data_IF_238926388688
#
_entry.id   IF_238926388688
#
_cell.length_a   1.000
_cell.length_b   1.000
_cell.length_c   1.000
_cell.angle_alpha   90.00
_cell.angle_beta   90.00
_cell.angle_gamma   90.00
#
_symmetry.space_group_name_H-M   'P 1'
#
loop_
_entity.id
_entity.type
_entity.pdbx_description
1 polymer ?
#
# COMPACT_ATOMS: atom_id res chain seq x y z
N UNK A 1 11.80 -4.45 20.95
CA UNK A 1 12.67 -4.13 21.99
C UNK A 1 13.02 -3.14 22.16
N UNK A 2 13.65 -1.78 20.83
CA UNK A 2 13.92 -0.66 20.96
C UNK A 2 12.74 0.32 21.05
N UNK A 3 11.17 -0.12 20.65
CA UNK A 3 10.03 1.07 21.13
C UNK A 3 9.86 0.83 22.45
N UNK A 4 9.46 -0.82 22.89
CA UNK A 4 9.25 -0.85 24.13
C UNK A 4 10.09 -0.22 25.23
N UNK A 5 11.43 -0.14 24.75
CA UNK A 5 12.70 0.76 25.48
C UNK A 5 12.17 2.42 25.72
N UNK A 6 11.48 2.92 24.95
CA UNK A 6 11.64 4.05 24.68
C UNK A 6 10.39 4.58 25.02
N UNK A 7 9.22 3.52 25.53
CA UNK A 7 8.08 4.31 25.90
C UNK A 7 8.25 3.75 27.70
N UNK A 8 8.92 2.83 27.97
CA UNK A 8 9.29 2.62 28.91
C UNK A 8 10.10 3.89 30.05
N UNK A 9 10.57 3.76 29.13
CA UNK A 9 11.91 5.36 29.35
C UNK A 9 10.85 6.71 29.69
N UNK A 10 10.51 6.94 28.41
CA UNK A 10 8.91 8.39 28.56
C UNK A 10 8.55 7.89 29.55
N UNK A 11 7.44 6.98 29.74
CA UNK A 11 6.87 7.14 30.96
C UNK A 11 7.59 6.74 32.56
N UNK A 12 8.98 6.55 32.41
CA UNK A 12 9.38 6.75 33.56
C UNK A 12 10.11 8.07 34.31
N UNK A 13 9.91 8.95 33.17
CA UNK A 13 10.70 10.41 33.27
C UNK A 13 9.31 11.32 33.53
N UNK A 14 8.29 10.62 33.10
CA UNK A 14 7.32 11.64 33.60
C UNK A 14 6.38 11.38 34.86
N UNK A 15 6.06 12.36 35.21
CA UNK A 15 5.23 12.48 36.34
C UNK A 15 3.20 11.85 35.52
N UNK A 16 3.48 10.35 35.13
CA UNK A 16 2.69 9.86 34.42
C UNK A 16 1.56 9.73 35.44
N UNK A 17 0.15 9.57 35.24
CA UNK A 17 -0.73 9.32 35.78
C UNK A 17 -1.54 7.69 35.87
N UNK A 18 -0.99 7.16 34.70
CA UNK A 18 -1.48 5.67 34.31
C UNK A 18 -0.71 5.03 35.61
N UNK A 19 -1.72 3.83 35.86
CA UNK A 19 -1.46 2.95 36.81
C UNK A 19 -0.21 1.86 36.16
N UNK A 20 0.35 0.89 36.49
CA UNK A 20 1.53 0.36 36.12
C UNK A 20 1.17 -0.75 35.27
N UNK A 21 0.27 -1.33 35.46
CA UNK A 21 -0.57 -2.05 35.21
C UNK A 21 -1.27 -1.71 33.96
N UNK A 22 -1.89 -0.29 33.89
CA UNK A 22 -2.40 0.05 32.54
C UNK A 22 -1.43 0.54 32.12
N UNK A 23 -0.06 1.13 31.81
CA UNK A 23 0.91 1.32 31.44
C UNK A 23 1.79 0.52 30.83
N UNK A 24 1.60 -1.10 31.34
CA UNK A 24 2.12 -2.31 31.10
C UNK A 24 1.22 -2.98 29.84
N UNK A 25 0.03 -2.93 30.27
CA UNK A 25 -1.02 -3.36 28.73
C UNK A 25 -0.99 -2.10 27.34
N UNK A 26 -0.75 -0.77 27.75
CA UNK A 26 -0.58 0.39 26.79
C UNK A 26 0.25 -0.38 25.76
N UNK A 27 1.64 -0.82 26.27
CA UNK A 27 3.03 -0.99 25.90
C UNK A 27 3.05 -2.12 25.42
N UNK A 28 2.15 -3.64 25.66
CA UNK A 28 1.98 -4.68 25.04
C UNK A 28 1.53 -4.29 23.52
N UNK A 29 0.06 -3.80 24.04
CA UNK A 29 -0.64 -3.52 22.29
C UNK A 29 0.16 -2.46 21.63
N UNK A 30 0.76 -1.52 22.35
CA UNK A 30 1.33 -0.19 21.36
C UNK A 30 2.24 -1.22 20.34
N UNK A 31 3.29 -2.08 21.13
CA UNK A 31 4.41 -2.59 20.43
C UNK A 31 3.45 -3.65 19.26
N UNK A 32 3.51 -3.49 18.12
CA UNK A 32 3.46 -4.69 17.08
C UNK A 32 4.59 -5.38 16.56
N UNK A 33 5.19 -6.30 17.09
CA UNK A 33 6.50 -7.25 16.95
C UNK A 33 6.09 -7.87 15.32
N UNK A 34 6.54 -7.08 14.33
CA UNK A 34 7.25 -7.79 13.63
C UNK A 34 8.57 -7.99 13.57
N UNK A 35 8.85 -9.27 12.82
CA UNK A 35 10.45 -9.47 12.56
C UNK A 35 11.44 -8.85 11.65
N UNK A 36 10.79 -7.70 10.94
CA UNK A 36 11.58 -7.41 9.77
C UNK A 36 10.71 -5.47 9.59
N UNK A 37 10.19 -5.16 10.61
CA UNK A 37 9.18 -3.64 10.53
C UNK A 37 9.16 -3.77 12.18
N UNK A 38 9.71 -2.95 12.65
CA UNK A 38 9.43 -2.27 14.14
C UNK A 38 8.01 -1.26 13.51
N UNK A 39 6.82 -1.55 14.50
CA UNK A 39 6.05 -0.69 14.55
C UNK A 39 5.35 -0.40 15.84
N UNK A 40 4.81 0.79 15.83
CA UNK A 40 3.92 1.33 17.62
C UNK A 40 3.02 2.00 17.12
N UNK A 41 1.58 1.26 17.10
CA UNK A 41 0.22 1.67 17.07
C UNK A 41 0.23 2.49 18.79
N UNK A 42 -0.23 4.20 18.54
CA UNK A 42 -0.30 4.92 20.34
C UNK A 42 -1.62 4.49 20.22
N UNK A 43 -2.74 4.26 19.21
CA UNK A 43 -4.33 4.63 19.80
C UNK A 43 -4.43 4.17 21.07
N UNK A 44 -4.17 2.93 21.33
CA UNK A 44 -4.38 2.59 22.98
C UNK A 44 -3.80 3.37 24.22
N UNK A 45 -2.75 4.14 23.60
CA UNK A 45 -2.40 5.63 24.31
C UNK A 45 -3.11 6.89 24.29
N UNK A 46 -3.79 6.70 23.57
CA UNK A 46 -4.49 8.28 23.04
C UNK A 46 -5.24 8.29 23.56
N UNK A 47 -6.00 6.88 24.30
CA UNK A 47 -7.32 6.40 24.71
C UNK A 47 -7.38 7.01 26.19
N UNK A 48 -6.17 6.67 26.79
CA UNK A 48 -5.91 6.96 28.42
C UNK A 48 -5.17 8.09 28.13
N UNK A 49 -4.22 9.05 27.72
CA UNK A 49 -3.79 10.43 27.63
C UNK A 49 -4.22 11.69 26.28
N UNK A 50 -5.65 10.96 26.54
CA UNK A 50 -6.66 12.31 25.51
C UNK A 50 -6.80 13.29 26.50
N UNK A 51 -6.92 13.48 27.74
CA UNK A 51 -7.20 14.60 28.80
C UNK A 51 -5.60 15.26 28.97
N UNK A 52 -4.69 14.46 28.64
CA UNK A 52 -3.36 15.43 28.57
C UNK A 52 -2.55 15.34 26.96
N UNK A 53 -2.88 16.51 26.60
CA UNK A 53 -2.60 16.59 25.17
C UNK A 53 -1.51 16.86 24.92
N UNK A 54 -0.60 17.44 26.06
CA UNK A 54 0.88 17.94 26.19
C UNK A 54 1.78 16.02 26.27
N UNK A 55 1.31 15.72 27.19
CA UNK A 55 2.08 14.30 27.29
C UNK A 55 1.94 13.50 26.33
N UNK A 56 0.92 13.51 25.60
CA UNK A 56 0.64 12.74 24.43
C UNK A 56 1.37 13.19 22.82
N UNK A 57 1.19 14.59 22.89
CA UNK A 57 2.38 15.04 21.77
C UNK A 57 3.47 14.74 22.53
N UNK A 58 3.99 14.87 23.58
CA UNK A 58 5.45 14.39 23.80
C UNK A 58 6.20 12.72 23.39
N UNK A 59 5.55 11.82 23.78
CA UNK A 59 4.87 10.78 23.04
C UNK A 59 5.37 10.38 21.89
N UNK A 60 4.69 11.18 20.87
CA UNK A 60 4.58 11.05 19.95
C UNK A 60 5.79 11.55 19.29
N UNK A 61 6.39 12.93 19.76
CA UNK A 61 7.83 13.06 19.12
C UNK A 61 8.64 12.13 19.87
N UNK A 62 8.24 11.49 20.94
CA UNK A 62 9.19 10.68 21.69
C UNK A 62 9.59 9.43 20.24
N UNK A 63 8.53 8.80 19.46
CA UNK A 63 8.60 8.15 18.64
C UNK A 63 8.88 8.53 17.30
N UNK A 64 8.57 9.31 16.81
CA UNK A 64 9.03 10.02 15.59
C UNK A 64 10.55 10.28 16.68
N UNK A 65 11.38 10.30 17.23
CA UNK A 65 12.68 10.30 17.11
C UNK A 65 13.46 9.21 17.22
N UNK A 66 12.52 8.44 18.16
CA UNK A 66 12.83 6.93 17.47
C UNK A 66 13.03 6.11 16.24
N UNK A 67 12.49 6.82 15.48
CA UNK A 67 12.09 6.37 14.43
C UNK A 67 13.57 7.01 13.19
N UNK A 68 13.61 8.08 13.64
CA UNK A 68 14.82 9.18 12.97
C UNK A 68 15.54 8.15 13.61
N UNK A 69 16.00 8.07 14.79
CA UNK A 69 17.44 7.29 14.96
C UNK A 69 17.48 5.76 14.25
N UNK A 70 16.27 5.25 13.85
CA UNK A 70 16.82 3.99 13.31
C UNK A 70 17.00 4.04 12.03
N UNK A 71 16.23 5.24 11.05
CA UNK A 71 16.79 5.40 10.19
C UNK A 71 18.28 5.81 9.87
N UNK A 72 19.08 6.77 10.59
CA UNK A 72 20.17 6.98 11.05
C UNK A 72 21.43 5.71 11.43
N UNK A 73 21.09 4.92 12.46
CA UNK A 73 21.37 4.03 12.55
C UNK A 73 21.86 3.12 11.04
N UNK A 74 20.46 2.81 10.38
CA UNK A 74 20.55 2.31 9.12
C UNK A 74 22.07 2.89 8.08
N UNK A 75 21.66 4.09 8.10
CA UNK A 75 22.41 4.89 7.09
C UNK A 75 24.11 4.60 7.15
N UNK A 76 24.37 4.78 9.10
CA UNK A 76 25.68 4.53 9.38
C UNK A 76 26.02 2.98 9.43
N UNK A 77 25.28 2.07 8.85
CA UNK A 77 25.57 0.48 8.34
C UNK A 77 25.75 0.51 6.84
N UNK A 78 25.46 1.70 6.10
CA UNK A 78 25.68 1.24 4.99
C UNK A 78 24.02 0.95 3.91
N UNK A 79 23.12 0.57 5.07
CA UNK A 79 21.52 0.89 4.51
C UNK A 79 20.97 2.13 4.52
N UNK A 80 21.23 3.04 4.36
CA UNK A 80 20.74 4.44 4.49
C UNK A 80 19.04 4.43 3.51
N UNK A 81 19.64 4.06 2.05
CA UNK A 81 18.23 3.42 1.27
C UNK A 81 17.73 2.57 1.40
N UNK A 82 18.09 1.60 2.35
CA UNK A 82 17.46 0.56 2.73
C UNK A 82 15.93 0.17 3.53
N UNK A 83 15.32 1.42 4.06
CA UNK A 83 14.48 1.57 5.10
C UNK A 83 13.87 3.17 5.02
N UNK A 84 12.85 3.20 5.23
CA UNK A 84 11.57 4.69 5.07
C UNK A 84 10.77 4.39 6.47
N UNK A 85 10.02 5.69 6.63
CA UNK A 85 9.72 5.58 7.83
C UNK A 85 8.34 5.97 7.33
N UNK A 86 6.95 5.10 7.41
CA UNK A 86 5.88 5.26 7.27
C UNK A 86 4.95 5.76 8.41
N UNK A 87 4.07 6.84 8.35
CA UNK A 87 3.39 7.31 9.68
C UNK A 87 2.12 7.45 9.34
N UNK A 88 1.08 6.89 9.78
CA UNK A 88 -0.43 7.10 9.61
C UNK A 88 -1.24 7.64 10.85
N UNK A 89 -2.04 8.28 10.51
CA UNK A 89 -2.34 9.56 9.67
C UNK A 89 -0.88 10.39 9.30
N UNK A 90 -0.24 11.10 8.03
CA UNK A 90 0.41 11.94 7.74
C UNK A 90 0.24 13.39 7.39
N UNK A 91 0.96 13.95 6.85
CA UNK A 91 0.99 15.20 6.39
C UNK A 91 1.79 15.32 4.94
N UNK A 92 1.97 13.95 4.37
CA UNK A 92 2.51 13.71 2.93
C UNK A 92 3.87 13.46 3.38
N UNK A 93 4.55 14.32 2.66
CA UNK A 93 6.10 14.46 2.13
C UNK A 93 6.73 15.31 1.79
N UNK A 94 8.00 15.70 2.54
CA UNK A 94 8.79 17.20 2.41
C UNK A 94 9.22 17.30 0.96
N UNK A 95 10.61 18.04 0.91
CA UNK A 95 11.13 17.94 0.10
C UNK A 95 12.14 17.26 -0.49
N UNK A 96 12.37 16.44 0.54
CA UNK A 96 13.15 15.44 0.70
C UNK A 96 12.53 14.18 -0.21
N UNK A 97 11.19 13.83 -0.03
CA UNK A 97 10.11 12.74 -0.08
C UNK A 97 10.16 12.05 1.05
N UNK A 98 10.31 12.71 2.39
CA UNK A 98 10.20 11.74 3.49
C UNK A 98 8.35 12.00 4.25
N UNK A 99 7.92 11.23 4.55
CA UNK A 99 6.92 11.53 5.38
C UNK A 99 6.68 12.72 7.00
N UNK A 100 5.91 13.01 6.71
CA UNK A 100 5.69 14.21 7.62
C UNK A 100 4.52 13.74 8.81
N UNK A 101 5.33 13.66 9.90
CA UNK A 101 4.67 13.38 11.32
C UNK A 101 3.26 14.80 11.00
N UNK A 102 2.08 13.93 11.49
CA UNK A 102 1.15 14.73 12.26
C UNK A 102 0.64 14.56 13.61
N UNK A 103 1.29 16.17 13.99
CA UNK A 103 1.16 16.18 15.61
C UNK A 103 -0.09 15.87 15.99
N UNK A 104 -0.52 15.47 17.31
CA UNK A 104 -2.18 15.59 17.81
C UNK A 104 -2.83 17.06 18.55
N UNK A 105 -3.51 17.10 18.39
CA UNK A 105 -4.01 18.50 18.65
C UNK A 105 -5.29 17.86 19.88
N UNK A 106 -5.72 18.65 20.91
CA UNK A 106 -6.72 18.96 21.86
C UNK A 106 -7.82 17.89 21.54
N UNK A 107 -8.23 17.57 20.19
CA UNK A 107 -9.22 17.38 19.67
C UNK A 107 -8.78 15.95 18.68
N UNK A 108 -7.97 15.97 18.58
CA UNK A 108 -7.48 14.82 17.71
C UNK A 108 -5.77 13.87 17.90
N UNK A 109 -5.85 12.87 17.37
CA UNK A 109 -5.16 12.13 18.02
C UNK A 109 -3.59 11.91 16.71
N UNK A 110 -3.84 12.78 16.06
CA UNK A 110 -2.78 12.73 15.10
C UNK A 110 -1.94 11.09 14.50
N UNK A 111 -0.94 11.22 13.82
CA UNK A 111 -0.04 9.88 13.82
C UNK A 111 -0.44 8.97 14.71
N UNK A 112 -0.80 8.02 14.88
CA UNK A 112 -0.87 6.54 15.49
C UNK A 112 -0.21 5.83 15.14
N UNK A 113 0.17 5.36 13.89
CA UNK A 113 1.25 4.17 13.68
C UNK A 113 2.09 5.21 13.12
N UNK A 114 3.45 4.36 13.58
CA UNK A 114 4.76 4.65 13.12
C UNK A 114 5.42 3.38 13.20
N UNK A 115 5.92 3.12 11.48
CA UNK A 115 6.43 1.67 11.03
C UNK A 115 7.85 2.07 10.79
N UNK A 116 8.70 1.78 10.93
CA UNK A 116 9.99 1.83 10.03
C UNK A 116 9.96 0.01 9.71
N UNK A 117 9.89 0.64 8.21
CA UNK A 117 10.40 -0.42 7.07
C UNK A 117 10.96 -0.47 6.20
N UNK A 118 11.39 -1.38 5.79
CA UNK A 118 11.72 -2.07 4.40
C UNK A 118 11.84 -1.27 3.60
N UNK A 119 12.63 -0.48 2.56
CA UNK A 119 12.34 -0.29 1.38
C UNK A 119 11.90 -1.10 0.50
N UNK A 120 10.74 -1.95 0.30
CA UNK A 120 10.47 -3.33 -0.19
C UNK A 120 10.39 -2.40 -1.88
N UNK A 121 11.16 -3.70 -2.61
CA UNK A 121 10.13 -3.26 -4.47
C UNK A 121 9.09 -2.85 -4.29
N UNK A 122 8.58 -2.04 -4.71
CA UNK A 122 7.14 -1.90 -5.50
C UNK A 122 6.29 -2.77 -6.15
N UNK A 123 5.07 -2.89 -5.89
CA UNK A 123 4.34 -3.83 -6.25
C UNK A 123 4.70 -4.28 -7.70
N UNK A 124 4.55 -3.34 -8.76
CA UNK A 124 4.99 -3.25 -9.99
C UNK A 124 6.66 -4.24 -10.15
N UNK A 125 7.39 -3.96 -9.16
CA UNK A 125 8.57 -5.22 -9.43
C UNK A 125 8.11 -6.60 -9.39
N UNK A 126 7.40 -6.75 -8.57
CA UNK A 126 7.02 -8.22 -8.63
C UNK A 126 6.45 -8.79 -9.38
N UNK A 127 5.60 -7.61 -10.31
CA UNK A 127 4.72 -8.31 -12.00
C UNK A 127 5.97 -9.08 -12.84
N UNK A 128 7.18 -8.27 -12.75
CA UNK A 128 8.48 -8.79 -13.73
C UNK A 128 9.32 -10.36 -12.95
N UNK A 129 9.10 -9.89 -11.35
CA UNK A 129 9.61 -11.38 -11.10
C UNK A 129 8.92 -12.79 -11.23
N UNK A 130 7.51 -12.71 -11.02
CA UNK A 130 6.64 -13.93 -11.45
C UNK A 130 6.68 -14.36 -13.18
N UNK A 131 6.81 -12.57 -13.85
CA UNK A 131 7.18 -12.76 -15.53
C UNK A 131 8.17 -13.80 -15.74
N UNK A 132 9.60 -13.69 -15.56
CA UNK A 132 10.53 -13.91 -15.34
C UNK A 132 10.82 -15.17 -14.89
N UNK A 133 10.11 -15.85 -13.60
CA UNK A 133 10.06 -16.93 -13.30
C UNK A 133 8.96 -17.90 -14.57
N UNK A 134 7.90 -17.06 -14.84
CA UNK A 134 7.28 -17.78 -15.69
C UNK A 134 8.01 -18.27 -16.53
N UNK A 135 8.53 -17.45 -17.51
CA UNK A 135 9.12 -17.94 -18.61
C UNK A 135 10.86 -18.94 -18.72
N UNK A 136 11.55 -18.66 -17.15
CA UNK A 136 12.26 -19.59 -16.87
C UNK A 136 11.67 -21.31 -16.87
N UNK A 137 10.30 -20.97 -16.11
CA UNK A 137 9.62 -22.62 -15.91
C UNK A 137 9.35 -22.86 -17.09
N UNK A 138 9.20 -22.15 -18.59
CA UNK A 138 8.76 -22.75 -19.46
C UNK A 138 9.93 -22.93 -20.82
N UNK A 139 10.31 -22.57 -20.91
CA UNK A 139 11.43 -21.95 -22.07
C UNK A 139 12.57 -22.34 -21.33
N UNK A 140 13.00 -22.43 -20.11
CA UNK A 140 14.22 -22.56 -19.38
C UNK A 140 15.34 -21.74 -19.42
N UNK A 141 14.83 -20.49 -19.96
CA UNK A 141 15.73 -19.29 -20.18
C UNK A 141 15.05 -18.24 -19.29
N UNK A 142 15.30 -17.50 -18.32
CA UNK A 142 15.12 -16.62 -17.14
C UNK A 142 15.64 -14.86 -18.46
N UNK A 143 14.29 -14.30 -18.45
CA UNK A 143 14.87 -13.00 -19.46
C UNK A 143 15.95 -11.82 -18.52
N UNK A 144 15.78 -12.03 -17.61
CA UNK A 144 15.88 -10.88 -16.32
C UNK A 144 17.37 -11.70 -15.71
N UNK A 145 17.45 -12.84 -15.75
CA UNK A 145 18.27 -13.60 -15.29
C UNK A 145 17.59 -14.43 -14.10
N UNK A 146 18.80 -15.68 -13.65
CA UNK A 146 17.91 -16.79 -12.74
C UNK A 146 17.94 -15.92 -11.02
N UNK A 147 18.59 -15.02 -11.23
CA UNK A 147 19.15 -14.78 -9.81
C UNK A 147 18.73 -13.00 -10.02
N UNK A 148 17.60 -13.03 -10.55
CA UNK A 148 17.01 -11.60 -10.82
C UNK A 148 16.43 -11.26 -9.47
N UNK A 149 16.46 -9.94 -8.73
CA UNK A 149 16.39 -9.57 -7.91
C UNK A 149 15.20 -7.94 -8.38
N UNK A 150 14.04 -7.99 -7.02
CA UNK A 150 13.08 -7.13 -7.52
C UNK A 150 13.69 -5.42 -6.92
N UNK A 151 14.95 -5.51 -5.96
CA UNK A 151 15.64 -4.29 -5.65
C UNK A 151 16.61 -3.71 -6.48
N UNK A 152 16.51 -4.47 -7.70
CA UNK A 152 17.47 -3.75 -8.55
C UNK A 152 16.82 -3.43 -9.86
N UNK A 153 15.02 -3.18 -10.00
CA UNK A 153 14.69 -2.62 -10.76
C UNK A 153 14.02 -1.54 -10.85
N UNK A 154 14.15 -0.69 -11.48
CA UNK A 154 13.51 1.12 -11.82
C UNK A 154 12.64 0.86 -11.23
N UNK A 155 12.15 2.20 -10.08
CA UNK A 155 10.80 2.11 -9.21
C UNK A 155 9.69 3.01 -10.64
N UNK A 156 10.14 3.78 -12.19
CA UNK A 156 9.39 4.21 -12.53
C UNK A 156 8.88 3.30 -13.64
N UNK A 157 7.71 3.81 -13.73
CA UNK A 157 6.79 2.69 -15.05
C UNK A 157 7.40 2.40 -16.00
N UNK A 158 7.77 4.02 -16.78
CA UNK A 158 8.23 3.68 -17.90
C UNK A 158 9.50 2.55 -18.15
N UNK A 159 10.59 3.20 -16.90
CA UNK A 159 11.26 2.20 -17.37
C UNK A 159 11.21 0.54 -17.20
N UNK A 160 10.11 0.14 -15.83
CA UNK A 160 9.89 -0.91 -15.89
C UNK A 160 8.95 -1.72 -17.29
N UNK A 161 8.32 -0.88 -18.43
CA UNK A 161 7.62 -1.40 -18.77
C UNK A 161 8.61 -1.23 -19.70
N UNK A 162 9.49 -0.38 -20.36
CA UNK A 162 10.82 -0.83 -21.31
C UNK A 162 11.62 -1.59 -21.15
N UNK A 163 12.04 -2.48 -19.73
CA UNK A 163 12.61 -3.53 -19.19
C UNK A 163 11.85 -5.20 -19.83
N UNK A 164 10.49 -4.78 -19.50
CA UNK A 164 9.89 -5.83 -19.86
C UNK A 164 10.20 -5.98 -21.88
N UNK A 165 9.46 -5.06 -22.18
CA UNK A 165 9.67 -4.92 -23.77
C UNK A 165 11.24 -5.39 -24.39
N UNK A 166 12.31 -4.97 -23.69
CA UNK A 166 13.72 -5.23 -24.14
C UNK A 166 14.11 -6.67 -24.05
N UNK A 167 13.71 -7.48 -22.78
CA UNK A 167 13.82 -8.66 -22.54
C UNK A 167 12.85 -9.55 -22.54
N UNK A 168 11.73 -9.78 -23.00
CA UNK A 168 10.74 -10.84 -22.94
C UNK A 168 9.95 -11.03 -24.47
N UNK A 169 10.34 -12.00 -24.81
CA UNK A 169 9.98 -12.46 -26.18
C UNK A 169 8.23 -12.41 -26.10
N UNK A 170 7.94 -11.76 -27.25
CA UNK A 170 6.53 -11.52 -27.22
C UNK A 170 6.00 -12.84 -27.73
N UNK A 171 6.34 -13.73 -28.32
CA UNK A 171 5.50 -15.03 -28.31
C UNK A 171 5.32 -15.89 -27.23
N UNK A 172 5.68 -15.91 -26.47
CA UNK A 172 5.98 -16.11 -24.84
C UNK A 172 5.08 -15.60 -23.92
N UNK A 173 5.06 -14.29 -23.91
CA UNK A 173 4.24 -13.69 -23.21
C UNK A 173 3.07 -13.93 -22.96
N UNK A 174 2.71 -14.25 -21.33
CA UNK A 174 1.03 -15.03 -21.35
C UNK A 174 0.23 -13.69 -21.21
N UNK A 175 -0.81 -13.97 -21.18
CA UNK A 175 -2.50 -13.73 -20.38
C UNK A 175 -1.53 -13.86 -18.84
N UNK A 176 -1.91 -11.77 -18.90
CA UNK A 176 -2.02 -11.85 -17.19
C UNK A 176 -3.20 -11.23 -16.90
N UNK A 177 -3.64 -11.41 -15.78
CA UNK A 177 -5.09 -11.32 -14.77
C UNK A 177 -4.45 -10.23 -13.64
N UNK A 178 -4.33 -9.05 -13.32
CA UNK A 178 -4.24 -7.90 -12.59
C UNK A 178 -5.18 -8.21 -11.46
N UNK A 179 -5.30 -8.59 -10.18
CA UNK A 179 -5.90 -8.18 -9.37
C UNK A 179 -5.46 -7.38 -8.35
N UNK A 180 -7.15 -6.66 -7.95
CA UNK A 180 -6.90 -5.79 -6.71
C UNK A 180 -8.03 -4.84 -6.27
N UNK A 181 -7.42 -4.38 -4.97
CA UNK A 181 -9.08 -3.76 -4.54
C UNK A 181 -8.74 -2.59 -4.16
N UNK A 182 -7.53 -2.13 -3.96
CA UNK A 182 -6.93 -0.72 -3.74
C UNK A 182 -6.39 0.30 -4.90
N UNK A 183 -7.60 0.92 -5.84
CA UNK A 183 -7.77 1.83 -6.85
C UNK A 183 -8.53 3.25 -6.33
N UNK A 184 -7.86 4.30 -6.15
CA UNK A 184 -8.70 5.94 -6.02
C UNK A 184 -7.95 6.58 -7.29
N UNK A 185 -8.90 7.57 -7.00
CA UNK A 185 -8.76 8.96 -7.45
C UNK A 185 -9.37 10.19 -6.50
N UNK A 186 -8.99 11.30 -7.22
CA UNK A 186 -9.61 13.01 -6.37
C UNK A 186 -9.17 13.81 -7.14
N UNK A 187 -10.20 14.43 -7.88
CA UNK A 187 -10.36 15.91 -8.36
C UNK A 187 -10.40 16.90 -7.62
N UNK A 188 -9.40 18.00 -7.10
CA UNK A 188 -9.58 18.71 -6.68
C UNK A 188 -9.43 20.60 -7.65
N UNK A 189 -10.48 21.05 -7.22
CA UNK A 189 -10.36 22.45 -8.01
C UNK A 189 -10.10 23.42 -7.59
N UNK A 190 -8.34 24.24 -8.18
CA UNK A 190 -7.51 24.72 -7.38
C UNK A 190 -7.87 25.80 -8.80
N UNK A 191 -7.77 27.36 -8.52
CA UNK A 191 -7.90 28.27 -9.37
C UNK A 191 -8.57 28.25 -11.17
N UNK A 192 -9.64 27.16 -10.73
CA UNK A 192 -10.29 26.93 -12.23
C UNK A 192 -9.28 25.95 -12.55
N UNK A 193 -8.34 25.20 -12.15
CA UNK A 193 -7.75 24.05 -12.61
C UNK A 193 -8.13 22.89 -11.87
N UNK A 194 -8.08 21.54 -12.69
CA UNK A 194 -8.64 20.28 -12.25
C UNK A 194 -7.37 19.60 -11.67
N UNK A 195 -6.88 19.95 -10.72
CA UNK A 195 -5.84 18.47 -9.61
C UNK A 195 -6.42 17.88 -9.77
N UNK A 196 -6.00 16.45 -10.71
CA UNK A 196 -6.35 15.26 -10.78
C UNK A 196 -5.37 14.14 -9.92
N UNK A 197 -5.75 13.81 -8.62
CA UNK A 197 -4.78 12.95 -7.69
C UNK A 197 -4.87 11.51 -7.58
N UNK A 198 -4.24 11.17 -8.55
CA UNK A 198 -4.48 9.66 -8.73
C UNK A 198 -3.99 8.52 -7.62
N UNK A 199 -4.71 7.32 -6.99
CA UNK A 199 -3.70 6.45 -5.84
C UNK A 199 -4.84 5.14 -5.98
N UNK A 200 -4.51 4.60 -4.80
CA UNK A 200 -4.66 2.94 -4.59
C UNK A 200 -3.50 2.54 -4.55
N UNK A 201 -2.80 1.42 -3.23
CA UNK A 201 -1.42 0.67 -3.63
C UNK A 201 -1.46 -0.35 -4.73
N UNK A 202 -2.77 -0.59 -5.30
CA UNK A 202 -2.82 -1.56 -6.49
C UNK A 202 -2.77 -1.42 -7.69
N UNK A 203 -2.68 0.49 -7.76
CA UNK A 203 -3.50 0.82 -8.73
C UNK A 203 -1.86 0.63 -10.21
N UNK A 204 -0.88 1.12 -9.59
CA UNK A 204 0.42 1.11 -10.54
C UNK A 204 0.82 -0.36 -11.11
N UNK A 205 0.98 -1.01 -10.21
CA UNK A 205 1.04 -2.53 -10.60
C UNK A 205 -0.36 -3.05 -11.51
N UNK A 206 -1.10 -2.70 -11.33
CA UNK A 206 -2.44 -2.94 -12.49
C UNK A 206 -2.48 -2.40 -13.54
N UNK A 207 -2.08 -1.24 -13.62
CA UNK A 207 -1.46 -0.38 -14.86
C UNK A 207 -0.51 -1.11 -15.47
N UNK A 208 0.38 -1.13 -15.10
CA UNK A 208 1.81 -2.04 -15.88
C UNK A 208 1.49 -3.42 -16.59
N UNK A 209 0.22 -4.11 -15.65
CA UNK A 209 0.05 -5.18 -16.31
C UNK A 209 -0.83 -4.73 -17.48
N UNK A 210 -1.81 -4.23 -17.10
CA UNK A 210 -2.53 -3.68 -18.79
C UNK A 210 -1.24 -2.97 -20.05
N UNK A 211 -0.52 -1.84 -18.91
CA UNK A 211 0.03 -1.18 -20.59
C UNK A 211 1.39 -2.50 -21.16
N UNK A 212 1.76 -3.68 -20.33
CA UNK A 212 2.56 -4.87 -20.99
C UNK A 212 1.23 -5.56 -22.14
N UNK A 213 -0.01 -5.60 -21.55
CA UNK A 213 -1.05 -6.53 -22.33
C UNK A 213 -0.93 -5.61 -23.72
N UNK A 214 -0.97 -4.07 -23.82
CA UNK A 214 -1.00 -3.75 -24.81
C UNK A 214 0.34 -3.63 -25.83
N UNK A 215 1.55 -3.60 -25.09
CA UNK A 215 2.81 -3.83 -25.88
C UNK A 215 2.44 -5.18 -26.55
N UNK A 216 2.44 -6.22 -25.97
CA UNK A 216 2.22 -7.19 -26.55
C UNK A 216 1.20 -7.77 -27.43
N UNK A 217 -0.37 -7.20 -26.93
CA UNK A 217 -1.28 -7.75 -27.71
C UNK A 217 -1.87 -8.74 -27.27
N UNK A 218 -1.21 -9.32 -26.17
CA UNK A 218 -2.09 -10.39 -25.12
C UNK A 218 -3.06 -10.48 -24.63
N UNK A 219 -4.12 -9.34 -24.62
CA UNK A 219 -5.57 -8.93 -24.17
C UNK A 219 -5.27 -9.26 -22.79
N UNK A 220 -4.23 -8.96 -21.50
CA UNK A 220 -4.38 -8.43 -20.40
C UNK A 220 -5.46 -7.96 -19.96
N UNK A 221 -6.11 -8.89 -18.32
CA UNK A 221 -7.24 -8.38 -17.76
C UNK A 221 -6.55 -7.72 -16.34
N UNK A 222 -7.32 -6.70 -16.18
CA UNK A 222 -7.35 -5.75 -14.50
C UNK A 222 -8.73 -6.07 -14.34
N UNK A 223 -8.69 -6.71 -12.61
CA UNK A 223 -9.79 -7.24 -12.24
C UNK A 223 -9.79 -6.26 -10.88
N UNK A 224 -10.87 -5.83 -10.75
CA UNK A 224 -11.15 -5.23 -9.26
C UNK A 224 -12.30 -6.13 -8.46
N UNK A 225 -12.24 -5.82 -6.88
CA UNK A 225 -12.70 -6.43 -6.11
C UNK A 225 -13.36 -4.98 -5.44
N UNK A 226 -14.11 -5.34 -5.28
CA UNK A 226 -15.24 -3.67 -4.22
C UNK A 226 -15.08 -4.15 -2.45
N UNK A 227 -13.80 -3.76 -2.10
CA UNK A 227 -13.65 -3.85 -0.82
C UNK A 227 -14.33 -3.05 -0.32
N UNK A 228 -15.24 -1.78 -0.19
CA UNK A 228 -15.52 -1.00 0.23
C UNK A 228 -16.88 -1.48 1.67
N UNK A 229 -17.41 -2.53 1.24
CA UNK A 229 -18.54 -3.23 2.04
C UNK A 229 -18.62 -3.89 3.45
N UNK A 230 -17.58 -3.51 3.51
CA UNK A 230 -16.95 -4.32 4.77
C UNK A 230 -15.34 -4.16 5.66
N UNK A 231 -14.70 -3.91 4.78
CA UNK A 231 -13.06 -4.04 5.88
C UNK A 231 -12.52 -2.51 5.94
N UNK A 232 -12.82 -1.40 4.58
CA UNK A 232 -12.16 -0.18 4.56
C UNK A 232 -13.35 1.05 4.63
N UNK A 233 -13.54 1.51 5.39
CA UNK A 233 -14.74 2.31 6.07
C UNK A 233 -14.80 3.62 5.06
N UNK A 234 -13.57 4.71 4.13
CA UNK A 234 -13.14 5.34 3.50
C UNK A 234 -13.37 5.21 2.49
N UNK A 235 -14.26 3.95 1.91
CA UNK A 235 -14.34 4.07 -0.16
C UNK A 235 -15.49 3.91 -0.39
N UNK A 236 -15.52 4.61 -1.49
CA UNK A 236 -17.21 4.55 -2.70
C UNK A 236 -17.29 3.20 -2.92
N UNK A 237 -18.64 2.64 -2.84
CA UNK A 237 -18.58 1.46 -3.56
C UNK A 237 -18.64 1.71 -4.64
N UNK A 238 -18.20 0.51 -5.53
CA UNK A 238 -18.70 0.41 -7.18
C UNK A 238 -20.33 0.82 -7.68
N UNK A 239 -21.02 1.30 -8.33
CA UNK A 239 -22.50 1.21 -8.77
C UNK A 239 -22.22 1.05 -10.53
N UNK A 240 -22.84 -0.38 -10.52
CA UNK A 240 -22.68 -1.31 -11.73
C UNK A 240 -24.39 -1.47 -11.84
N UNK A 241 -24.64 -0.79 -12.98
CA UNK A 241 -26.23 -1.23 -13.40
C UNK A 241 -26.37 -1.72 -14.88
N UNK A 242 -27.71 -2.96 -14.63
CA UNK A 242 -27.40 -3.63 -15.98
C UNK A 242 -28.27 -2.72 -17.22
N UNK A 243 -27.06 -3.11 -18.37
CA UNK A 243 -27.59 -1.88 -19.62
C UNK A 243 -27.90 -3.23 -20.98
N UNK A 244 -28.68 -3.18 -21.29
CA UNK A 244 -29.18 -4.34 -22.20
C UNK A 244 -28.69 -5.78 -21.97
N UNK A 245 -28.75 -6.37 -20.99
CA UNK A 245 -28.11 -7.66 -20.58
C UNK A 245 -26.58 -7.37 -20.42
N UNK A 246 -25.76 -6.30 -20.55
CA UNK A 246 -24.51 -6.09 -19.92
C UNK A 246 -24.40 -5.59 -18.97
N UNK A 247 -23.50 -5.65 -17.75
CA UNK A 247 -23.41 -4.95 -16.64
C UNK A 247 -22.56 -3.56 -17.32
N UNK A 248 -22.68 -2.64 -16.95
CA UNK A 248 -22.27 -1.28 -16.93
C UNK A 248 -21.91 -0.52 -15.61
N UNK A 249 -20.39 -0.67 -15.33
CA UNK A 249 -20.07 0.38 -14.05
C UNK A 249 -20.87 1.87 -14.49
N UNK A 250 -21.90 2.55 -13.80
CA UNK A 250 -22.10 3.67 -14.07
C UNK A 250 -21.15 4.96 -12.77
N UNK A 251 -20.46 3.87 -11.85
CA UNK A 251 -19.92 4.66 -10.82
C UNK A 251 -18.52 3.88 -10.53
N UNK A 252 -17.29 4.14 -10.48
CA UNK A 252 -16.29 4.11 -10.54
C UNK A 252 -15.44 4.29 -9.10
N UNK A 253 -14.68 3.12 -8.62
CA UNK A 253 -13.88 3.77 -7.47
C UNK A 253 -12.98 4.76 -7.30
N UNK A 254 -12.86 5.76 -8.21
CA UNK A 254 -12.52 6.98 -8.33
C UNK A 254 -13.71 7.85 -8.62
N UNK A 255 -12.86 9.47 -8.65
CA UNK A 255 -13.92 10.73 -8.62
C UNK A 255 -14.00 10.42 -10.11
N UNK A 256 -16.00 10.91 -10.09
CA UNK A 256 -16.22 10.76 -11.78
C UNK A 256 -16.06 11.79 -12.58
N UNK A 257 -15.03 12.37 -12.11
CA UNK A 257 -14.51 13.61 -13.23
C UNK A 257 -12.96 13.51 -13.30
N UNK A 258 -12.69 12.16 -13.21
CA UNK A 258 -10.76 12.18 -13.48
C UNK A 258 -11.89 10.82 -15.11
N UNK A 259 -11.90 11.51 -15.93
CA UNK A 259 -12.37 10.47 -17.42
C UNK A 259 -11.06 10.34 -17.97
N UNK A 260 -10.21 10.94 -17.23
CA UNK A 260 -8.42 10.60 -18.45
C UNK A 260 -7.67 9.87 -17.81
N UNK A 261 -8.18 8.94 -16.42
CA UNK A 261 -7.62 7.76 -15.90
C UNK A 261 -7.24 6.47 -16.99
N UNK A 262 -5.73 6.09 -17.22
CA UNK A 262 -5.07 5.64 -17.74
C UNK A 262 -5.35 4.14 -17.65
N UNK A 263 -5.58 3.76 -15.96
CA UNK A 263 -6.04 2.87 -15.86
C UNK A 263 -7.66 2.13 -16.26
N UNK A 264 -7.94 1.38 -17.00
CA UNK A 264 -9.06 0.58 -17.39
C UNK A 264 -9.29 -0.87 -16.07
N UNK A 265 -10.30 -0.61 -15.88
CA UNK A 265 -10.72 -2.09 -14.87
C UNK A 265 -11.64 -2.58 -16.03
N UNK A 266 -11.33 -3.73 -16.09
CA UNK A 266 -12.51 -4.71 -17.55
C UNK A 266 -13.40 -5.35 -16.66
N UNK A 267 -13.09 -6.15 -15.56
CA UNK A 267 -13.70 -6.83 -14.83
C UNK A 267 -14.22 -6.36 -13.22
N UNK A 268 -15.60 -6.29 -12.81
CA UNK A 268 -15.64 -5.70 -11.65
C UNK A 268 -16.58 -6.73 -10.68
N UNK A 269 -15.81 -7.10 -9.35
CA UNK A 269 -16.80 -7.83 -8.72
C UNK A 269 -17.33 -6.77 -7.39
N UNK A 270 -18.75 -6.17 -7.40
CA UNK A 270 -19.78 -5.30 -6.97
C UNK A 270 -19.76 -5.65 -5.39
N UNK A 271 -19.86 -6.86 -4.95
CA UNK A 271 -20.01 -7.78 -3.97
C UNK A 271 -18.94 -8.50 -3.19
N UNK A 272 -17.56 -7.71 -3.48
CA UNK A 272 -16.56 -7.62 -3.39
C UNK A 272 -16.00 -9.63 -3.21
N UNK A 273 -15.50 -9.89 -1.86
CA UNK A 273 -14.65 -10.78 -1.82
C UNK A 273 -15.49 -12.38 -1.83
N UNK A 274 -16.62 -11.88 -1.46
CA UNK A 274 -17.65 -13.38 -1.62
C UNK A 274 -17.69 -13.78 -3.11
N UNK A 275 -18.03 -12.74 -3.50
CA UNK A 275 -18.65 -13.29 -5.50
C UNK A 275 -17.21 -13.17 -5.96
N UNK A 276 -16.04 -12.93 -5.70
CA UNK A 276 -15.07 -13.16 -6.26
C UNK A 276 -14.47 -14.26 -5.87
N UNK A 277 -14.77 -15.04 -4.83
CA UNK A 277 -14.60 -16.55 -4.09
C UNK A 277 -15.64 -17.80 -4.80
N UNK A 278 -16.98 -16.81 -5.01
CA UNK A 278 -18.20 -17.72 -5.67
C UNK A 278 -17.58 -18.10 -7.06
N UNK A 279 -17.06 -17.12 -8.08
CA UNK A 279 -16.65 -17.49 -9.15
C UNK A 279 -15.51 -18.47 -9.29
N UNK A 280 -14.37 -18.09 -8.29
CA UNK A 280 -13.32 -19.37 -8.23
C UNK A 280 -13.59 -20.94 -8.15
N UNK A 281 -14.87 -20.74 -7.37
CA UNK A 281 -15.48 -22.16 -6.44
C UNK A 281 -16.38 -22.65 -7.80
N UNK A 282 -16.79 -22.05 -8.73
CA UNK A 282 -17.96 -22.56 -9.62
C UNK A 282 -17.28 -22.83 -10.83
N UNK A 283 -15.41 -22.02 -11.04
CA UNK A 283 -15.14 -22.44 -11.61
C UNK A 283 -14.74 -23.87 -11.92
N UNK A 284 -14.08 -24.14 -10.41
CA UNK A 284 -12.95 -25.10 -9.98
C UNK A 284 -14.27 -26.58 -10.47
N UNK A 285 -15.93 -26.37 -10.09
CA UNK A 285 -16.81 -27.48 -10.03
C UNK A 285 -16.71 -27.66 -11.64
N UNK A 286 -16.65 -26.49 -12.37
CA UNK A 286 -17.20 -26.94 -13.77
C UNK A 286 -16.25 -27.14 -14.36
N UNK A 287 -14.56 -27.41 -13.36
CA UNK A 287 -13.55 -28.19 -14.73
C UNK A 287 -13.38 -29.65 -14.00
N UNK A 288 -14.61 -29.75 -12.86
CA UNK A 288 -14.56 -31.70 -12.78
C UNK A 288 -15.64 -32.38 -13.45
N UNK A 289 -16.46 -31.75 -14.57
CA UNK A 289 -16.83 -32.06 -15.66
C UNK A 289 -16.34 -32.46 -16.77
#
# INVERSE_FOLDING_TARGET
KNIEQVLQNFFSQQTCVLDDSVLQHCIDTAVVDNKVSPTANLNIFYEHLSHQPQVYMELQQAMHQLMQQLLAEAAKQGLGESFFVHYAPNLGRDEQGLEILRPATPTDSGTTDFQFMLRGAIKEAGVLAILNRYYGQRTGHYPLGEGFSVRETPKDHQALLEMVKGNFDPEQMPLMVGVGDTVNSTVIEENGTLDVRRGGSDRNFLQLIQDIGKAFDTGNLVVYIDSSGGEVKNRKPIKVVENNGTPQAVEGPGDSRDTDDPLTLNVVFPQGHRQYIELFCQAAQNRRV
#
